data_IF_908343095297
#
_entry.id   IF_908343095297
#
_cell.length_a   1.000
_cell.length_b   1.000
_cell.length_c   1.000
_cell.angle_alpha   90.00
_cell.angle_beta   90.00
_cell.angle_gamma   90.00
#
_symmetry.space_group_name_H-M   'P 1'
#
loop_
_entity.id
_entity.type
_entity.pdbx_description
1 polymer ?
#
# COMPACT_ATOMS: atom_id res chain seq x y z
N UNK A 1 2.67 -13.93 -11.29
CA UNK A 1 4.36 -14.62 -11.14
C UNK A 1 4.10 -15.51 -10.85
N UNK A 2 3.99 -15.58 -9.22
CA UNK A 2 4.03 -17.27 -8.89
C UNK A 2 3.42 -18.43 -9.43
N UNK A 3 1.65 -17.93 -9.67
CA UNK A 3 0.89 -18.75 -10.49
C UNK A 3 1.60 -19.13 -12.01
N UNK A 4 2.29 -18.25 -12.20
CA UNK A 4 3.28 -18.49 -13.81
C UNK A 4 4.21 -19.80 -13.23
N UNK A 5 4.95 -19.69 -12.52
CA UNK A 5 6.30 -20.49 -12.08
C UNK A 5 5.76 -21.70 -11.26
N UNK A 6 4.60 -21.77 -10.53
CA UNK A 6 3.91 -22.82 -10.28
C UNK A 6 3.40 -23.63 -11.55
N UNK A 7 2.88 -22.88 -12.63
CA UNK A 7 2.57 -23.80 -13.72
C UNK A 7 3.71 -24.36 -14.78
N UNK A 8 4.45 -23.77 -14.38
CA UNK A 8 5.94 -23.99 -15.16
C UNK A 8 6.31 -25.46 -14.28
N UNK A 9 6.47 -25.29 -13.21
CA UNK A 9 7.17 -26.31 -12.14
C UNK A 9 6.78 -27.63 -12.55
N UNK A 10 4.84 -27.24 -12.80
CA UNK A 10 4.09 -28.52 -12.77
C UNK A 10 4.25 -28.84 -14.30
N UNK A 11 4.60 -28.29 -15.27
CA UNK A 11 5.12 -28.85 -17.02
C UNK A 11 6.34 -29.60 -16.85
N UNK A 12 7.14 -29.22 -15.93
CA UNK A 12 8.94 -29.47 -15.98
C UNK A 12 8.67 -30.61 -15.21
N UNK A 13 8.05 -30.72 -14.15
CA UNK A 13 7.66 -32.19 -12.84
C UNK A 13 7.35 -33.28 -13.46
N UNK A 14 6.43 -33.68 -14.61
CA UNK A 14 6.25 -34.79 -14.97
C UNK A 14 4.98 -35.64 -14.37
N UNK A 15 4.67 -34.51 -13.47
CA UNK A 15 3.29 -35.18 -12.04
C UNK A 15 2.46 -34.87 -12.58
N UNK A 16 1.15 -35.73 -13.21
CA UNK A 16 -0.07 -35.77 -13.84
C UNK A 16 -0.83 -35.10 -13.04
N UNK A 17 -1.90 -34.21 -13.81
CA UNK A 17 -2.88 -33.56 -12.85
C UNK A 17 -2.66 -32.40 -11.65
N UNK A 18 -1.31 -32.08 -12.24
CA UNK A 18 -0.77 -31.13 -10.86
C UNK A 18 -1.28 -29.73 -10.82
N UNK A 19 -1.66 -29.51 -12.34
CA UNK A 19 -3.11 -28.17 -12.48
C UNK A 19 -3.93 -28.04 -11.61
N UNK A 20 -4.47 -29.00 -11.01
CA UNK A 20 -5.79 -28.97 -10.22
C UNK A 20 -5.62 -28.60 -9.08
N UNK A 21 -4.25 -28.75 -8.18
CA UNK A 21 -3.79 -27.91 -6.93
C UNK A 21 -3.34 -26.40 -7.24
N UNK A 22 -2.85 -26.15 -8.24
CA UNK A 22 -2.46 -24.88 -8.13
C UNK A 22 -3.42 -23.76 -7.90
N UNK A 23 -4.96 -23.90 -8.60
CA UNK A 23 -6.10 -23.13 -8.08
C UNK A 23 -7.30 -23.19 -6.87
N UNK A 24 -6.81 -22.32 -6.01
CA UNK A 24 -8.15 -22.78 -4.76
C UNK A 24 -9.37 -22.97 -5.73
N UNK A 25 -10.12 -24.23 -5.86
CA UNK A 25 -11.28 -23.89 -6.37
C UNK A 25 -12.42 -23.51 -5.56
N UNK A 26 -13.52 -23.49 -6.09
CA UNK A 26 -14.89 -22.43 -5.17
C UNK A 26 -15.09 -24.07 -4.52
N UNK A 27 -15.21 -23.85 -3.37
CA UNK A 27 -15.74 -25.10 -2.53
C UNK A 27 -14.40 -25.87 -1.12
N UNK A 28 -15.21 -26.36 -0.34
CA UNK A 28 -14.45 -27.20 0.65
C UNK A 28 -13.65 -28.11 0.46
N UNK A 29 -12.84 -28.22 -0.74
CA UNK A 29 -12.28 -29.68 -1.31
C UNK A 29 -10.92 -29.45 -0.91
N UNK A 30 -10.46 -28.74 0.19
CA UNK A 30 -9.02 -28.70 0.20
C UNK A 30 -8.47 -29.16 1.83
N UNK A 31 -9.36 -30.34 2.18
CA UNK A 31 -9.65 -31.25 3.18
C UNK A 31 -9.18 -32.75 1.90
N UNK A 32 -9.68 -33.02 0.70
CA UNK A 32 -9.92 -34.33 0.08
C UNK A 32 -8.64 -34.14 -0.70
N UNK A 33 -7.97 -32.99 -0.95
CA UNK A 33 -6.64 -32.98 -1.65
C UNK A 33 -5.49 -33.95 -0.52
N UNK A 34 -5.45 -33.41 0.28
CA UNK A 34 -4.41 -33.93 1.13
C UNK A 34 -4.02 -35.41 1.23
N UNK A 35 -5.31 -35.81 1.26
CA UNK A 35 -5.05 -37.63 0.48
C UNK A 35 -4.90 -38.39 -0.46
N UNK A 36 -4.98 -37.19 -1.45
CA UNK A 36 -4.24 -38.34 -2.87
C UNK A 36 -2.96 -38.21 -2.82
N UNK A 37 -2.31 -39.05 -3.56
CA UNK A 37 -0.63 -39.74 -3.14
C UNK A 37 -0.34 -37.89 -4.32
N UNK A 38 -0.76 -37.79 -5.34
CA UNK A 38 -0.19 -36.80 -6.58
C UNK A 38 0.12 -35.30 -5.47
N UNK A 39 -1.09 -34.69 -4.64
CA UNK A 39 -1.03 -33.55 -3.81
C UNK A 39 0.03 -34.30 -2.66
N UNK A 40 0.70 -35.02 -2.44
CA UNK A 40 1.90 -34.89 -1.58
C UNK A 40 3.47 -35.07 -2.21
N UNK A 41 3.24 -35.79 -3.26
CA UNK A 41 3.76 -35.81 -4.40
C UNK A 41 4.47 -34.18 -5.21
N UNK A 42 3.41 -33.82 -5.26
CA UNK A 42 3.53 -31.97 -5.92
C UNK A 42 3.56 -31.18 -4.10
N UNK A 43 3.31 -31.10 -2.88
CA UNK A 43 3.16 -30.07 -2.13
C UNK A 43 5.20 -30.95 -1.82
N UNK A 44 5.48 -31.97 -1.99
CA UNK A 44 7.66 -32.17 -1.44
C UNK A 44 7.97 -32.15 -3.10
N UNK A 45 7.58 -31.49 -4.01
CA UNK A 45 8.68 -31.39 -5.28
C UNK A 45 9.44 -30.20 -4.42
N UNK A 46 10.58 -30.13 -5.27
CA UNK A 46 11.73 -29.35 -4.60
C UNK A 46 11.33 -28.08 -6.25
N UNK A 47 10.80 -28.74 -7.24
CA UNK A 47 10.58 -27.25 -8.49
C UNK A 47 8.98 -26.50 -7.68
N UNK A 48 8.25 -26.94 -7.39
CA UNK A 48 7.21 -25.88 -6.83
C UNK A 48 7.67 -25.39 -5.29
N UNK A 49 8.78 -25.66 -4.44
CA UNK A 49 8.83 -25.04 -3.57
C UNK A 49 9.80 -23.78 -3.48
N UNK A 50 10.46 -23.94 -5.12
CA UNK A 50 11.18 -22.90 -5.51
C UNK A 50 10.55 -22.05 -6.02
N UNK A 51 9.60 -21.82 -6.19
CA UNK A 51 8.29 -20.90 -6.44
C UNK A 51 8.41 -19.65 -5.23
N UNK A 52 8.35 -20.67 -4.25
CA UNK A 52 8.42 -19.19 -3.16
C UNK A 52 9.75 -19.11 -2.85
N UNK A 53 10.61 -19.55 -2.91
CA UNK A 53 11.90 -19.19 -2.73
C UNK A 53 12.46 -18.04 -3.35
N UNK A 54 13.22 -16.96 -2.49
CA UNK A 54 13.45 -15.81 -3.26
C UNK A 54 14.70 -15.77 -4.48
N UNK A 55 15.61 -16.96 -4.50
CA UNK A 55 16.59 -16.81 -4.88
C UNK A 55 16.28 -17.38 -6.24
N UNK A 56 15.24 -18.48 -6.40
CA UNK A 56 15.48 -19.08 -7.44
C UNK A 56 14.62 -18.27 -9.33
N UNK A 57 13.73 -17.07 -8.47
CA UNK A 57 12.75 -16.52 -9.51
C UNK A 57 12.70 -15.29 -8.87
N UNK A 58 13.53 -14.24 -9.63
CA UNK A 58 12.99 -13.01 -10.12
C UNK A 58 11.24 -12.42 -10.00
N UNK A 59 10.71 -12.03 -8.68
CA UNK A 59 9.21 -11.26 -8.14
C UNK A 59 9.39 -10.09 -8.27
N UNK A 60 10.32 -9.58 -8.41
CA UNK A 60 10.40 -7.80 -8.29
C UNK A 60 9.99 -6.93 -7.44
N UNK A 61 9.10 -6.18 -7.73
CA UNK A 61 8.17 -5.69 -6.31
C UNK A 61 6.75 -6.62 -5.99
N UNK A 62 7.02 -7.94 -6.00
CA UNK A 62 5.95 -8.68 -5.55
C UNK A 62 7.05 -9.80 -4.81
N UNK A 63 8.22 -9.64 -4.35
CA UNK A 63 8.97 -10.63 -3.37
C UNK A 63 8.48 -10.60 -2.09
N UNK A 64 8.28 -8.99 -1.38
CA UNK A 64 7.43 -9.29 -0.01
C UNK A 64 6.28 -9.85 -0.58
N UNK A 65 5.67 -9.60 -1.39
CA UNK A 65 4.12 -10.56 -1.24
C UNK A 65 4.03 -11.91 -1.18
N UNK A 66 5.27 -12.37 -1.51
CA UNK A 66 5.39 -13.85 -1.87
C UNK A 66 5.80 -14.33 -0.48
N UNK A 67 7.14 -13.63 0.59
CA UNK A 67 6.97 -14.20 1.67
C UNK A 67 5.55 -14.25 2.76
N UNK A 68 5.16 -13.27 2.75
CA UNK A 68 3.51 -12.64 3.28
C UNK A 68 2.51 -13.82 2.79
N UNK A 69 3.00 -14.73 1.51
CA UNK A 69 1.50 -15.71 1.68
C UNK A 69 2.28 -16.91 2.20
N UNK A 70 3.11 -17.14 2.36
CA UNK A 70 3.30 -18.72 3.42
C UNK A 70 3.62 -18.19 5.26
N UNK A 71 2.70 -17.47 5.14
CA UNK A 71 2.68 -16.72 6.94
C UNK A 71 1.18 -16.78 7.30
N UNK A 72 1.16 -17.47 8.20
CA UNK A 72 0.17 -18.41 8.69
C UNK A 72 -1.01 -17.50 9.38
N UNK A 73 -0.45 -16.33 10.23
CA UNK A 73 -1.11 -15.78 10.55
C UNK A 73 -1.99 -14.46 10.07
N UNK A 74 -3.44 -14.37 9.75
CA UNK A 74 -4.24 -13.71 8.69
C UNK A 74 -4.30 -11.88 9.51
N UNK A 75 -4.08 -11.73 10.60
CA UNK A 75 -4.13 -10.75 11.45
C UNK A 75 -2.72 -10.03 10.92
N UNK A 76 -1.45 -11.08 11.12
CA UNK A 76 -0.10 -10.27 10.08
C UNK A 76 0.12 -9.74 8.58
N UNK A 77 -0.84 -10.72 8.39
CA UNK A 77 -0.54 -10.25 6.52
C UNK A 77 -1.61 -9.35 6.04
N UNK A 78 -2.75 -9.15 6.98
CA UNK A 78 -3.40 -8.06 6.66
C UNK A 78 -2.92 -6.64 7.15
N UNK A 79 -2.31 -6.29 8.75
CA UNK A 79 -1.19 -5.63 9.00
C UNK A 79 -0.34 -5.16 8.40
N UNK A 80 0.76 -5.98 7.79
CA UNK A 80 1.57 -6.21 7.21
C UNK A 80 1.41 -5.21 5.61
N UNK A 81 0.11 -5.85 4.66
CA UNK A 81 -0.23 -5.26 3.95
C UNK A 81 -0.28 -3.74 4.21
N UNK A 82 -1.19 -3.74 4.81
CA UNK A 82 -1.59 -2.16 5.02
C UNK A 82 -0.38 -1.29 5.40
N UNK A 83 0.46 -1.22 6.01
CA UNK A 83 1.82 -0.66 6.25
C UNK A 83 2.39 -0.76 5.14
N UNK A 84 2.66 -1.67 3.98
CA UNK A 84 3.08 -1.22 2.94
C UNK A 84 2.47 -0.81 1.75
N UNK A 85 0.97 -0.99 2.00
CA UNK A 85 0.65 -0.17 0.76
C UNK A 85 0.65 1.29 1.42
N UNK A 86 0.29 1.41 2.91
CA UNK A 86 0.69 2.87 3.36
C UNK A 86 1.82 3.74 2.68
N UNK A 87 3.05 3.03 3.16
CA UNK A 87 4.47 3.16 2.76
C UNK A 87 4.74 3.70 1.25
N UNK A 88 3.99 3.00 0.65
CA UNK A 88 4.18 3.39 -1.13
C UNK A 88 3.84 4.32 -1.31
N UNK A 89 2.14 4.63 -0.93
CA UNK A 89 1.70 5.82 -1.05
C UNK A 89 2.25 6.85 -0.31
N UNK A 90 2.25 7.28 0.34
CA UNK A 90 3.11 8.03 1.18
C UNK A 90 4.60 8.20 0.64
N UNK A 91 5.32 7.49 -0.22
CA UNK A 91 6.71 7.72 -0.67
C UNK A 91 6.73 8.20 -2.41
N UNK A 92 5.52 7.73 -2.90
CA UNK A 92 5.20 7.76 -3.88
C UNK A 92 5.83 6.91 -4.85
N UNK A 93 5.77 5.70 -3.87
CA UNK A 93 6.19 4.29 -4.59
C UNK A 93 8.51 4.22 -4.33
N UNK A 94 8.90 5.25 -4.27
CA UNK A 94 9.93 5.24 -4.22
C UNK A 94 10.92 4.71 -3.62
N UNK A 95 11.00 3.81 -3.06
CA UNK A 95 11.20 2.50 -2.42
C UNK A 95 11.03 1.18 -3.27
N UNK A 96 10.30 1.21 -4.38
CA UNK A 96 10.30 0.29 -5.57
C UNK A 96 10.87 0.50 -6.87
N UNK A 97 11.64 -0.40 -7.02
CA UNK A 97 12.01 -0.43 -8.85
C UNK A 97 11.19 -1.73 -9.59
N UNK A 98 10.18 -1.08 -10.53
CA UNK A 98 9.58 -2.03 -11.41
C UNK A 98 10.85 -3.02 -11.95
N UNK A 99 10.00 -4.29 -12.35
CA UNK A 99 11.27 -4.86 -13.51
C UNK A 99 10.62 -4.74 -15.42
N UNK A 100 10.84 -5.25 -15.98
CA UNK A 100 10.30 -4.44 -17.64
C UNK A 100 9.28 -5.52 -17.56
N UNK A 101 8.55 -5.61 -16.38
CA UNK A 101 7.38 -6.70 -16.29
C UNK A 101 6.06 -5.57 -16.66
N UNK A 102 5.34 -5.17 -17.88
CA UNK A 102 4.52 -4.36 -17.96
C UNK A 102 3.27 -3.93 -17.18
N UNK A 103 2.76 -5.13 -16.43
CA UNK A 103 2.25 -5.42 -14.92
C UNK A 103 2.56 -4.40 -13.76
N UNK A 104 3.65 -4.46 -13.50
CA UNK A 104 4.71 -3.98 -12.23
C UNK A 104 4.82 -2.48 -12.86
N UNK A 105 4.65 -1.93 -14.34
CA UNK A 105 4.56 -0.72 -14.48
C UNK A 105 4.02 0.27 -14.26
N UNK A 106 2.42 -0.68 -14.65
CA UNK A 106 1.29 -0.10 -14.54
C UNK A 106 0.77 -0.47 -13.57
N UNK A 107 1.03 -1.46 -12.10
CA UNK A 107 0.83 -0.77 -10.99
C UNK A 107 1.65 0.41 -10.27
N UNK A 108 2.66 0.40 -10.63
CA UNK A 108 3.92 1.61 -9.77
C UNK A 108 3.36 2.64 -10.31
N UNK A 109 3.04 2.78 -11.32
CA UNK A 109 2.15 4.42 -11.71
C UNK A 109 0.71 5.00 -11.55
N UNK A 110 0.21 3.71 -11.34
CA UNK A 110 -0.70 3.83 -10.63
C UNK A 110 -0.87 4.56 -9.19
N UNK A 111 0.03 3.66 -8.35
CA UNK A 111 0.35 4.29 -6.78
C UNK A 111 1.01 5.08 -7.03
N UNK A 112 1.90 5.50 -7.58
CA UNK A 112 2.44 6.78 -7.77
C UNK A 112 1.37 7.74 -8.12
N UNK A 113 0.35 7.99 -9.17
CA UNK A 113 -1.02 8.68 -9.10
C UNK A 113 -1.60 9.09 -7.83
N UNK A 114 -2.19 7.78 -7.44
CA UNK A 114 -2.99 8.30 -6.63
C UNK A 114 -2.48 8.55 -5.36
N UNK A 115 -0.96 8.56 -5.27
CA UNK A 115 0.00 9.35 -4.00
C UNK A 115 0.03 11.01 -4.07
N UNK A 116 0.04 11.25 -5.55
CA UNK A 116 0.49 12.62 -6.00
C UNK A 116 -1.34 13.11 -5.62
N UNK A 117 -2.26 12.53 -5.90
CA UNK A 117 -3.40 13.26 -6.11
C UNK A 117 -4.25 13.13 -4.39
N UNK A 118 -3.56 12.57 -3.87
CA UNK A 118 -3.68 12.00 -2.13
C UNK A 118 -3.00 13.90 -1.44
N UNK A 119 -1.35 13.39 -2.06
CA UNK A 119 -0.94 14.61 -1.46
C UNK A 119 -1.17 16.04 -1.76
N UNK A 120 -1.74 16.48 -3.24
CA UNK A 120 -2.34 17.43 -3.72
C UNK A 120 -3.72 18.22 -2.63
N UNK A 121 -4.51 16.76 -2.47
CA UNK A 121 -5.92 17.15 -1.93
C UNK A 121 -5.86 17.54 -0.31
N UNK A 122 -4.36 16.66 0.22
CA UNK A 122 -4.58 17.31 1.67
C UNK A 122 -3.47 18.82 1.37
N UNK A 123 -3.03 19.01 0.93
CA UNK A 123 -1.55 20.25 0.71
C UNK A 123 -2.90 21.18 1.01
N UNK A 124 -3.65 21.06 0.11
CA UNK A 124 -5.36 22.43 -0.08
C UNK A 124 -5.91 22.01 0.70
N UNK A 125 -6.18 21.01 1.74
CA UNK A 125 -6.99 21.23 2.45
C UNK A 125 -5.91 21.79 3.63
N UNK A 126 -5.00 21.62 4.34
CA UNK A 126 -4.08 22.45 5.00
C UNK A 126 -4.05 23.65 4.76
N UNK A 127 -3.91 24.32 3.40
CA UNK A 127 -3.63 25.75 2.66
C UNK A 127 -5.14 26.20 3.26
N UNK A 128 -6.20 25.50 2.95
CA UNK A 128 -7.27 26.07 3.45
C UNK A 128 -7.36 26.48 4.65
N UNK A 129 -7.28 25.22 6.16
CA UNK A 129 -7.30 25.62 7.25
C UNK A 129 -6.36 26.84 7.76
N UNK A 130 -5.29 26.74 7.31
CA UNK A 130 -4.20 27.78 8.01
C UNK A 130 -4.39 29.35 7.49
N UNK A 131 -5.29 29.08 5.78
CA UNK A 131 -5.41 30.55 5.65
C UNK A 131 -6.81 30.91 6.37
N UNK A 132 -7.63 29.90 6.73
CA UNK A 132 -9.11 30.72 8.00
C UNK A 132 -8.40 31.10 9.37
N UNK A 133 -7.27 30.22 10.34
CA UNK A 133 -6.66 31.10 11.00
C UNK A 133 -6.08 32.47 10.82
N UNK A 134 -5.03 32.33 10.02
CA UNK A 134 -4.29 33.31 9.70
C UNK A 134 -5.49 34.95 9.84
N UNK A 135 -6.22 34.69 8.54
CA UNK A 135 -7.38 35.52 8.33
C UNK A 135 -8.35 35.78 9.80
N UNK A 136 -8.50 34.73 11.05
CA UNK A 136 -9.02 34.93 12.04
C UNK A 136 -8.01 36.21 12.76
N UNK A 137 -6.57 35.84 12.79
CA UNK A 137 -5.38 36.25 13.31
C UNK A 137 -5.81 37.56 13.21
N UNK A 138 -5.40 38.27 11.79
CA UNK A 138 -5.53 39.06 10.92
C UNK A 138 -7.07 40.48 11.75
N UNK A 139 -8.03 39.47 11.36
CA UNK A 139 -9.41 40.30 11.95
C UNK A 139 -9.15 40.81 12.76
N UNK A 140 -8.74 39.93 14.12
CA UNK A 140 -8.85 40.37 15.27
C UNK A 140 -7.34 41.47 15.82
N UNK A 141 -6.64 41.59 15.24
CA UNK A 141 -5.53 42.51 15.16
C UNK A 141 -6.13 44.09 14.32
N UNK A 142 -6.53 43.85 13.43
CA UNK A 142 -7.48 44.75 12.71
C UNK A 142 -8.28 45.80 13.55
N UNK A 143 -9.33 45.05 14.18
CA UNK A 143 -9.82 45.15 15.23
C UNK A 143 -9.18 45.97 16.18
N UNK A 144 -8.57 45.29 17.03
CA UNK A 144 -7.77 45.92 18.14
C UNK A 144 -7.49 47.52 17.53
N UNK A 145 -6.38 47.42 16.27
CA UNK A 145 -6.01 48.79 15.83
C UNK A 145 -7.36 49.80 15.55
N UNK A 146 -8.34 49.66 15.12
CA UNK A 146 -9.38 50.00 14.48
C UNK A 146 -9.86 50.59 16.08
N UNK A 147 -10.24 49.86 17.25
CA UNK A 147 -10.07 50.08 18.64
C UNK A 147 -9.09 51.21 18.95
N UNK A 148 -7.80 51.09 19.47
CA UNK A 148 -6.48 51.56 19.26
C UNK A 148 -6.67 53.13 18.51
N UNK A 149 -7.03 53.27 17.33
CA UNK A 149 -7.32 54.71 16.64
C UNK A 149 -8.91 55.52 16.90
N UNK A 150 -9.90 55.05 17.10
CA UNK A 150 -10.73 55.85 17.81
C UNK A 150 -10.76 56.04 19.39
N UNK A 151 -9.97 55.44 20.02
CA UNK A 151 -9.40 55.73 21.33
C UNK A 151 -8.46 56.97 21.58
N UNK A 152 -8.08 57.37 20.51
CA UNK A 152 -6.97 58.17 20.36
C UNK A 152 -7.99 59.53 19.44
N UNK A 153 -8.94 59.37 18.81
CA UNK A 153 -9.54 59.96 18.00
C UNK A 153 -10.27 61.31 19.23
N UNK A 154 -10.56 60.19 20.36
CA UNK A 154 -11.80 60.77 21.32
C UNK A 154 -10.95 60.92 22.54
N UNK A 155 -9.40 60.85 22.36
CA UNK A 155 -8.80 61.88 23.78
C UNK A 155 -8.60 61.13 24.79
N UNK A 156 -9.33 59.96 25.22
CA UNK A 156 -9.69 59.41 26.27
C UNK A 156 -8.04 59.43 26.91
N UNK A 157 -8.37 59.65 28.74
CA UNK A 157 -7.56 59.69 29.44
C UNK A 157 -6.53 58.49 29.59
N UNK A 158 -5.28 58.20 29.84
CA UNK A 158 -4.28 57.10 29.99
C UNK A 158 -4.71 56.11 31.23
N UNK A 159 -5.78 56.25 31.97
CA UNK A 159 -6.22 55.67 33.07
C UNK A 159 -7.98 54.88 32.05
N UNK A 160 -8.09 55.03 31.04
CA UNK A 160 -9.25 54.59 30.59
C UNK A 160 -8.78 53.83 29.11
N UNK A 161 -7.70 53.43 28.99
CA UNK A 161 -7.06 53.63 27.45
C UNK A 161 -6.66 51.74 27.66
#
# INVERSE_FOLDING_TARGET
RVNQCLRDACHNSSIQDCKKFLDCGHGNGGAEYSQDQTWKSWSGNQQASDCFEKDKFSYGIYEQAVKLTTENSIITRYVYSLFWGFQQISTLAGNQTPSYFVGEVLFTMAIIGVGLLLFAFLIGNMQNFLQALVKRRLDMSLRRRDVEQWMRHRRLPEQLR
#
